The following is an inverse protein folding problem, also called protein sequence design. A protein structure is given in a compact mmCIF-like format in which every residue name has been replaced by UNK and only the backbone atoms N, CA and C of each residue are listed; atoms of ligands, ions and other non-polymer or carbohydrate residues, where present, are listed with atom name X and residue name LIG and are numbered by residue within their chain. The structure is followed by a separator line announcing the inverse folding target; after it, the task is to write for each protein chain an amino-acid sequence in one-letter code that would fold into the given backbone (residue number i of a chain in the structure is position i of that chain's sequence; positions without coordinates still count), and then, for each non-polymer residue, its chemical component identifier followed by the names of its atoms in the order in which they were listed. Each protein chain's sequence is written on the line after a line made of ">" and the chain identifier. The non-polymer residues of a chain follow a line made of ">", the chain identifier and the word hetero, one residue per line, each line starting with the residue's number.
data_IF_417772485134
#
_entry.id   IF_417772485134
#
_cell.length_a   1.000
_cell.length_b   1.000
_cell.length_c   1.000
_cell.angle_alpha   90.00
_cell.angle_beta   90.00
_cell.angle_gamma   90.00
#
_symmetry.space_group_name_H-M   'P 1'
#
loop_
_entity.id
_entity.type
_entity.pdbx_description
1 polymer ?
#
# COMPACT_ATOMS: atom_id res chain seq x y z
N UNK A 1 31.66 8.06 9.70
CA UNK A 1 30.71 7.41 9.61
C UNK A 1 29.48 7.73 9.70
N UNK A 2 29.01 7.65 8.18
CA UNK A 2 27.59 8.35 8.35
C UNK A 2 26.65 7.91 8.48
N UNK A 3 26.02 8.34 9.71
CA UNK A 3 24.88 7.96 10.44
C UNK A 3 23.48 8.33 9.40
N UNK A 4 23.30 7.15 8.69
CA UNK A 4 22.19 6.61 7.44
C UNK A 4 21.71 6.16 8.22
N UNK A 5 20.59 6.84 9.19
CA UNK A 5 19.37 6.80 9.71
C UNK A 5 18.61 6.38 8.72
N UNK A 6 18.15 5.03 8.32
CA UNK A 6 17.57 4.29 7.72
C UNK A 6 16.02 4.58 8.37
N UNK A 7 15.58 5.21 8.25
CA UNK A 7 14.23 5.33 8.65
C UNK A 7 13.39 4.14 9.28
N UNK A 8 13.75 3.71 10.45
CA UNK A 8 13.03 2.14 10.55
C UNK A 8 11.89 2.44 11.08
N UNK A 9 10.92 2.09 9.97
CA UNK A 9 9.42 1.52 9.65
C UNK A 9 9.21 1.02 11.51
N UNK A 10 8.40 1.76 12.43
CA UNK A 10 7.92 0.79 13.73
C UNK A 10 7.45 -0.05 13.36
N UNK A 11 8.07 -1.74 14.26
CA UNK A 11 8.41 -3.08 13.84
C UNK A 11 7.16 -3.78 13.48
N UNK A 12 6.01 -3.01 14.11
CA UNK A 12 4.77 -3.51 13.71
C UNK A 12 4.02 -3.15 12.15
N UNK A 13 4.17 -1.99 11.82
CA UNK A 13 4.42 -1.44 10.29
C UNK A 13 5.07 -2.77 9.19
N UNK A 14 6.25 -2.99 9.79
CA UNK A 14 7.36 -3.99 9.05
C UNK A 14 6.49 -5.31 8.86
N UNK A 15 6.17 -5.66 9.92
CA UNK A 15 5.47 -7.06 9.85
C UNK A 15 4.32 -6.72 9.37
N UNK A 16 3.00 -5.78 9.35
CA UNK A 16 1.96 -5.74 8.80
C UNK A 16 1.92 -6.02 6.89
N UNK A 17 3.26 -5.39 6.65
CA UNK A 17 3.56 -5.14 5.48
C UNK A 17 4.21 -6.69 4.87
N UNK A 18 5.26 -7.57 5.58
CA UNK A 18 5.53 -8.19 5.07
C UNK A 18 4.36 -9.60 5.54
N UNK A 19 3.80 -9.26 6.25
CA UNK A 19 2.53 -10.41 5.62
C UNK A 19 1.81 -10.20 4.88
N UNK A 20 0.97 -8.78 4.32
CA UNK A 20 0.04 -8.50 3.13
C UNK A 20 1.37 -8.80 1.69
N UNK A 21 2.66 -8.72 1.70
CA UNK A 21 3.35 -9.14 0.54
C UNK A 21 3.56 -10.74 0.05
N UNK A 22 3.78 -11.44 1.28
CA UNK A 22 3.40 -12.61 1.31
C UNK A 22 2.18 -13.63 1.23
N UNK A 23 0.98 -12.22 1.05
CA UNK A 23 -0.45 -13.20 0.92
C UNK A 23 -0.21 -13.07 -0.86
N UNK A 24 -1.27 -14.55 -1.01
CA UNK A 24 -1.57 -14.95 -2.13
C UNK A 24 -3.15 -14.75 -2.75
N UNK A 25 -3.76 -14.92 -1.34
CA UNK A 25 -5.45 -14.67 -1.55
C UNK A 25 -5.84 -13.57 -1.87
N UNK A 26 -7.10 -13.48 -2.14
CA UNK A 26 -7.95 -12.21 -2.71
C UNK A 26 -8.24 -11.18 -1.64
N UNK A 27 -7.36 -10.73 -1.24
CA UNK A 27 -7.42 -9.42 0.10
C UNK A 27 -7.18 -7.54 -0.46
N UNK A 28 -8.06 -7.06 -0.10
CA UNK A 28 -8.73 -5.55 -0.56
C UNK A 28 -7.97 -4.47 0.53
N UNK A 29 -7.94 -3.40 0.40
CA UNK A 29 -7.17 -2.14 1.00
C UNK A 29 -8.19 -2.41 2.71
N UNK A 30 -9.23 -2.53 2.71
CA UNK A 30 -10.27 -2.69 4.02
C UNK A 30 -9.52 -4.03 4.66
N UNK A 31 -8.74 -5.12 4.01
CA UNK A 31 -8.70 -6.67 4.49
C UNK A 31 -6.98 -5.63 5.62
N UNK A 32 -6.49 -4.81 4.62
CA UNK A 32 -5.22 -4.52 5.18
C UNK A 32 -5.51 -3.54 6.30
N UNK A 33 -6.42 -2.85 6.09
CA UNK A 33 -7.03 -1.54 6.99
C UNK A 33 -7.39 -2.08 8.87
N UNK A 34 -8.14 -3.34 8.36
CA UNK A 34 -8.56 -4.30 9.31
C UNK A 34 -7.45 -4.29 10.24
N UNK A 35 -6.70 -4.79 9.13
CA UNK A 35 -5.85 -5.68 10.06
C UNK A 35 -4.67 -5.06 11.14
N UNK A 36 -4.49 -3.92 10.56
CA UNK A 36 -3.37 -2.56 11.12
C UNK A 36 -4.22 -2.34 12.42
N UNK A 37 -5.24 -2.05 12.73
CA UNK A 37 -6.55 -1.62 13.78
C UNK A 37 -6.02 -2.90 14.73
N UNK A 38 -6.21 -4.17 14.32
CA UNK A 38 -6.28 -5.34 15.22
C UNK A 38 -4.71 -5.36 15.82
N UNK A 39 -3.83 -4.62 15.13
CA UNK A 39 -2.23 -4.91 15.75
C UNK A 39 -1.77 -3.54 16.77
N UNK A 40 -2.48 -2.66 16.29
CA UNK A 40 -1.86 -1.19 17.07
C UNK A 40 -3.74 -0.47 17.14
N UNK A 41 -4.12 -0.20 18.50
CA UNK A 41 -5.01 -0.08 18.41
C UNK A 41 -5.12 1.72 18.17
N UNK A 42 -6.20 2.43 17.81
CA UNK A 42 -6.15 4.25 17.56
C UNK A 42 -5.56 4.26 16.41
N UNK A 43 -5.26 3.64 15.36
CA UNK A 43 -4.78 3.45 13.88
C UNK A 43 -6.11 4.03 13.33
N UNK A 44 -5.40 4.93 11.91
CA UNK A 44 -7.16 5.05 11.59
C UNK A 44 -6.41 5.22 9.62
N UNK A 45 -7.54 5.36 8.55
CA UNK A 45 -6.85 5.10 7.42
C UNK A 45 -6.01 5.89 7.00
N UNK A 46 -5.64 6.93 7.53
CA UNK A 46 -4.72 8.10 7.18
C UNK A 46 -3.23 7.15 7.62
N UNK A 47 -3.16 6.53 8.72
CA UNK A 47 -2.23 5.83 9.45
C UNK A 47 -1.53 4.49 7.94
N UNK A 48 -3.08 3.95 7.49
CA UNK A 48 -2.69 3.09 6.23
C UNK A 48 -2.17 3.84 5.32
N UNK A 49 -2.92 4.69 4.99
CA UNK A 49 -2.28 5.32 3.76
C UNK A 49 -0.97 5.81 3.66
N UNK A 50 -0.63 6.55 4.78
CA UNK A 50 0.85 7.43 4.92
C UNK A 50 2.18 5.53 4.74
N UNK A 51 1.20 4.45 5.73
CA UNK A 51 2.08 3.25 5.32
C UNK A 51 2.59 2.94 4.35
N UNK A 52 1.50 3.07 3.19
CA UNK A 52 1.51 2.57 1.74
C UNK A 52 2.48 3.05 0.95
N UNK A 53 2.68 4.66 1.60
CA UNK A 53 3.45 5.67 0.53
C UNK A 53 4.76 5.52 1.20
N UNK A 54 5.48 5.69 2.44
CA UNK A 54 6.41 5.10 2.58
C UNK A 54 7.19 3.46 2.54
N UNK A 55 6.10 2.73 2.09
CA UNK A 55 6.48 1.65 1.77
C UNK A 55 6.93 1.60 -0.15
N UNK A 56 6.22 2.72 -0.50
CA UNK A 56 6.19 2.92 -1.99
C UNK A 56 7.88 3.64 -1.89
N UNK A 57 7.66 4.63 -1.31
CA UNK A 57 9.12 5.75 -1.38
C UNK A 57 10.54 4.71 -1.06
N UNK A 58 10.65 4.07 0.01
CA UNK A 58 11.49 2.94 0.30
C UNK A 58 11.79 2.15 -0.84
N UNK A 59 10.81 1.96 -1.61
CA UNK A 59 10.85 0.97 -2.85
C UNK A 59 10.65 -0.55 -2.42
N UNK A 60 9.70 -1.00 -1.37
CA UNK A 60 9.82 -1.81 -0.95
C UNK A 60 8.40 -2.68 -1.27
N UNK A 61 7.98 -3.77 -0.38
CA UNK A 61 6.42 -4.27 -0.79
C UNK A 61 5.70 -4.16 -1.99
N UNK A 62 6.19 -4.01 -3.02
CA UNK A 62 5.35 -3.57 -4.61
C UNK A 62 3.94 -4.12 -4.81
N UNK A 63 4.02 -5.30 -4.18
CA UNK A 63 2.47 -5.88 -4.40
C UNK A 63 1.67 -5.03 -3.50
N UNK A 64 1.72 -5.30 -2.38
CA UNK A 64 0.99 -4.48 -1.01
C UNK A 64 0.82 -3.58 -1.58
N UNK A 65 1.90 -2.29 -2.09
CA UNK A 65 1.36 -0.83 -2.44
C UNK A 65 0.26 -1.24 -3.40
N UNK A 66 0.76 -2.10 -4.76
CA UNK A 66 0.35 -1.77 -5.73
C UNK A 66 -1.65 -2.44 -5.57
N UNK A 67 -1.26 -3.31 -4.77
CA UNK A 67 -2.85 -4.16 -4.45
C UNK A 67 -3.49 -3.05 -3.43
N UNK A 68 -3.04 -2.58 -2.47
CA UNK A 68 -3.97 -1.63 -1.62
C UNK A 68 -4.22 -0.66 -2.40
N UNK A 69 -3.89 0.13 -3.34
CA UNK A 69 -4.08 1.28 -4.09
C UNK A 69 -4.79 0.88 -5.31
N UNK A 70 -4.84 -0.39 -5.81
CA UNK A 70 -6.06 -0.65 -7.18
C UNK A 70 -7.13 -1.29 -6.25
N UNK A 71 -6.96 -1.62 -5.36
CA UNK A 71 -8.74 -2.21 -4.36
C UNK A 71 -8.96 -1.10 -3.53
N UNK A 72 -8.76 0.27 -3.54
CA UNK A 72 -8.66 1.35 -3.09
C UNK A 72 -9.51 2.42 -4.22
N UNK A 73 -8.55 1.71 -4.65
CA UNK A 73 -9.12 2.77 -6.68
C UNK A 73 -10.61 2.38 -6.79
N UNK A 74 -10.64 1.23 -7.09
CA UNK A 74 -11.72 0.42 -7.47
C UNK A 74 -13.33 0.56 -6.96
N UNK A 75 -13.11 1.31 -5.06
CA UNK A 75 -14.60 1.18 -4.56
C UNK A 75 -14.59 2.76 -4.49
N UNK A 76 -13.80 3.14 -4.49
CA UNK A 76 -13.84 5.21 -4.65
C UNK A 76 -14.06 5.67 -6.07
N UNK A 77 -13.40 5.29 -7.23
CA UNK A 77 -13.62 5.71 -8.25
C UNK A 77 -12.56 6.74 -8.30
N UNK A 78 -11.79 7.62 -7.50
CA UNK A 78 -10.86 8.44 -7.30
C UNK A 78 -9.38 7.62 -6.59
N UNK A 79 -8.36 8.34 -6.80
CA UNK A 79 -6.91 8.37 -5.73
C UNK A 79 -7.49 9.09 -4.84
N UNK A 80 -7.41 8.64 -3.94
CA UNK A 80 -7.28 9.67 -2.50
C UNK A 80 -6.01 10.37 -2.49
N UNK A 81 -6.62 11.99 -2.41
CA UNK A 81 -5.27 12.80 -2.62
C UNK A 81 -3.73 12.64 -1.72
N UNK A 82 -3.98 11.53 -0.77
CA UNK A 82 -2.87 11.38 -0.11
C UNK A 82 -1.83 10.33 -0.75
N UNK A 83 -2.52 9.70 -2.03
CA UNK A 83 -1.36 8.83 -3.09
C UNK A 83 -1.26 9.45 -4.02
N UNK A 84 -1.37 10.78 -4.24
CA UNK A 84 -1.08 11.51 -5.35
C UNK A 84 -0.29 11.09 -6.33
N UNK A 85 1.05 11.05 -6.18
CA UNK A 85 2.22 10.64 -7.06
C UNK A 85 2.47 8.86 -7.20
N UNK A 86 2.33 8.48 -5.96
CA UNK A 86 2.31 6.95 -5.81
C UNK A 86 1.36 5.99 -6.82
N UNK A 87 0.06 6.69 -6.74
CA UNK A 87 -1.11 6.11 -7.51
C UNK A 87 -0.62 6.05 -9.06
N UNK A 88 -0.26 7.30 -9.52
CA UNK A 88 0.53 7.49 -10.85
C UNK A 88 1.65 6.33 -11.19
N UNK A 89 1.94 6.61 -10.66
CA UNK A 89 3.92 6.03 -10.51
C UNK A 89 3.41 4.15 -10.76
N UNK A 90 2.77 3.93 -9.57
CA UNK A 90 2.17 2.59 -10.23
C UNK A 90 0.94 2.16 -10.76
N UNK A 91 0.13 3.18 -11.41
CA UNK A 91 -0.45 2.86 -12.74
C UNK A 91 -0.07 3.45 -14.29
N UNK A 92 1.21 4.04 -14.42
CA UNK A 92 2.15 4.32 -15.46
C UNK A 92 2.99 2.93 -15.76
N UNK A 93 3.37 2.46 -14.72
CA UNK A 93 4.51 1.37 -14.63
C UNK A 93 3.78 0.06 -14.90
N UNK A 94 2.45 0.14 -15.27
CA UNK A 94 1.60 -1.26 -15.30
C UNK A 94 1.25 -1.26 -16.99
N UNK A 95 1.44 -2.55 -17.41
CA UNK A 95 0.88 -2.90 -18.90
C UNK A 95 -0.19 -2.78 -19.41
N UNK A 96 -0.79 -2.63 -20.42
CA UNK A 96 -2.22 -2.16 -20.19
C UNK A 96 -2.97 -3.30 -20.23
N UNK A 97 -2.30 -4.74 -20.96
CA UNK A 97 -2.68 -6.20 -20.24
C UNK A 97 -2.80 -5.82 -18.59
N UNK A 98 -2.25 -5.66 -17.88
CA UNK A 98 -2.52 -6.02 -16.24
C UNK A 98 -3.58 -4.73 -15.80
N UNK A 99 -3.65 -3.41 -16.33
CA UNK A 99 -4.62 -2.30 -16.24
C UNK A 99 -5.89 -3.40 -16.73
N UNK A 100 -6.26 -4.02 -17.65
CA UNK A 100 -7.50 -4.72 -18.39
C UNK A 100 -7.70 -5.98 -16.81
N UNK A 101 -6.56 -6.46 -16.60
CA UNK A 101 -6.70 -7.46 -15.56
C UNK A 101 -7.50 -7.37 -14.40
N UNK A 102 -6.92 -6.02 -13.82
CA UNK A 102 -7.59 -5.05 -12.16
C UNK A 102 -8.87 -4.74 -12.67
N UNK A 103 -9.29 -4.82 -14.37
CA UNK A 103 -10.50 -3.85 -14.28
C UNK A 103 -10.28 -2.46 -14.45
N UNK A 104 -9.37 -1.59 -15.07
CA UNK A 104 -8.61 -0.40 -15.08
C UNK A 104 -8.95 0.57 -15.98
N UNK A 105 -9.28 -0.34 -17.23
CA UNK A 105 -9.07 0.36 -18.85
C UNK A 105 -10.27 -0.38 -19.26
#
# INVERSE_FOLDING_TARGET
>A
MEMCLMLKLEKYKDELLNEFESRTDEWSYGSFESRLSALRKGTNNLDAKNIINDAHHFGKWPKTVKRYLITSYKVFGNESTEFGDTFNSIYNAMSDTEKSSWGLG
#
